data_IF_847036302482
#
_entry.id   IF_847036302482
#
_cell.length_a   1.000
_cell.length_b   1.000
_cell.length_c   1.000
_cell.angle_alpha   90.00
_cell.angle_beta   90.00
_cell.angle_gamma   90.00
#
_symmetry.space_group_name_H-M   'P 1'
#
loop_
_entity.id
_entity.type
_entity.pdbx_description
1 polymer ?
#
# COMPACT_ATOMS: atom_id res chain seq x y z
N UNK A 1 11.17 -10.22 -1.90
CA UNK A 1 10.10 -10.44 -1.74
C UNK A 1 9.35 -9.66 -2.56
N UNK A 2 7.70 -10.01 -2.71
CA UNK A 2 7.00 -8.83 -3.74
C UNK A 2 5.55 -8.88 -2.62
N UNK A 3 5.21 -7.85 -2.47
CA UNK A 3 4.69 -7.57 -1.44
C UNK A 3 3.27 -6.30 -2.40
N UNK A 4 2.56 -7.42 -1.81
CA UNK A 4 1.08 -6.04 -2.61
C UNK A 4 0.64 -5.36 -1.30
N UNK A 5 0.38 -4.19 -1.83
CA UNK A 5 -0.23 -2.77 -0.66
C UNK A 5 -1.36 -2.85 -1.43
N UNK A 6 -2.53 -3.02 -0.75
CA UNK A 6 -3.88 -2.45 -1.00
C UNK A 6 -4.47 -1.31 0.09
N UNK A 7 -5.08 -0.30 -0.10
CA UNK A 7 -5.84 -0.08 0.21
C UNK A 7 -7.51 0.38 0.09
N UNK A 8 -7.95 -0.29 1.41
CA UNK A 8 -9.72 0.11 1.25
C UNK A 8 -10.59 1.58 1.48
N UNK A 9 -11.42 2.21 0.40
CA UNK A 9 -11.92 2.92 0.80
C UNK A 9 -13.70 2.90 1.14
N UNK A 10 -14.11 4.33 1.52
CA UNK A 10 -15.73 4.01 1.59
C UNK A 10 -16.52 4.07 0.28
N UNK A 11 -17.28 3.16 -0.08
CA UNK A 11 -18.09 2.68 -0.77
C UNK A 11 -17.54 1.33 -2.04
N UNK A 12 -16.61 0.86 -1.47
CA UNK A 12 -15.63 -0.13 -1.98
C UNK A 12 -14.58 -0.10 -2.85
N UNK A 13 -14.00 1.33 -3.08
CA UNK A 13 -12.76 1.24 -4.07
C UNK A 13 -11.86 1.03 -3.30
N UNK A 14 -11.03 0.32 -3.82
CA UNK A 14 -9.81 -0.29 -3.77
C UNK A 14 -8.44 0.20 -4.80
N UNK A 15 -7.60 0.72 -4.28
CA UNK A 15 -6.09 1.04 -4.82
C UNK A 15 -5.14 -0.15 -4.10
N UNK A 16 -4.39 -1.10 -5.36
CA UNK A 16 -3.52 -1.57 -4.47
C UNK A 16 -1.92 -1.71 -5.95
N UNK A 17 -1.31 -1.85 -5.28
CA UNK A 17 0.01 -1.75 -6.00
C UNK A 17 1.03 -3.31 -5.96
N UNK A 18 1.69 -3.42 -6.53
CA UNK A 18 3.39 -4.55 -6.37
C UNK A 18 4.13 -3.90 -5.91
N UNK A 19 4.64 -3.93 -4.70
CA UNK A 19 6.05 -3.29 -4.19
C UNK A 19 7.14 -4.50 -4.72
N UNK A 20 8.20 -4.18 -5.77
CA UNK A 20 9.62 -5.17 -5.33
C UNK A 20 10.09 -4.89 -4.36
N UNK A 21 10.75 -5.98 -3.33
CA UNK A 21 11.76 -4.95 -2.85
C UNK A 21 12.17 -6.70 -1.13
N UNK A 22 13.37 -6.01 -1.09
CA UNK A 22 13.50 -7.02 0.40
C UNK A 22 12.90 -6.12 1.65
N UNK A 23 11.76 -5.44 1.67
CA UNK A 23 11.04 -4.90 2.72
C UNK A 23 10.14 -5.93 3.19
N UNK A 24 10.39 -6.07 4.86
CA UNK A 24 9.42 -7.23 5.40
C UNK A 24 8.65 -6.49 5.91
N UNK A 25 7.41 -7.36 5.76
CA UNK A 25 6.00 -6.61 5.67
C UNK A 25 5.68 -5.60 6.87
N UNK A 26 6.16 -6.32 7.92
CA UNK A 26 5.95 -5.43 9.17
C UNK A 26 7.22 -3.86 9.29
N UNK A 27 7.94 -3.53 8.41
CA UNK A 27 8.37 -2.49 7.54
C UNK A 27 7.49 -2.06 7.31
N UNK A 28 7.02 -2.44 6.13
CA UNK A 28 6.25 -1.87 5.11
C UNK A 28 4.78 -1.08 5.73
N UNK A 29 4.02 -1.95 7.08
CA UNK A 29 2.89 -1.51 7.40
C UNK A 29 3.47 -0.16 8.80
N UNK A 30 4.97 0.02 9.56
CA UNK A 30 5.10 0.83 10.20
C UNK A 30 5.26 2.31 9.35
N UNK A 31 5.81 2.08 8.31
CA UNK A 31 6.03 3.31 7.23
C UNK A 31 4.92 3.71 6.89
N UNK A 32 3.49 2.71 6.88
CA UNK A 32 2.39 3.51 6.10
C UNK A 32 1.77 4.10 7.10
N UNK A 33 1.72 3.79 8.75
CA UNK A 33 1.22 4.01 9.86
C UNK A 33 1.71 5.30 10.36
N UNK A 34 3.28 5.47 9.90
CA UNK A 34 3.52 6.67 9.93
C UNK A 34 3.90 8.34 9.37
N UNK A 35 3.22 8.23 8.42
CA UNK A 35 2.52 8.64 7.46
C UNK A 35 1.41 8.83 6.89
N UNK A 36 0.62 10.03 7.12
CA UNK A 36 -0.46 10.29 6.18
C UNK A 36 -0.87 10.54 4.70
N UNK A 37 0.53 10.53 3.91
CA UNK A 37 0.33 10.18 2.41
C UNK A 37 1.58 8.92 2.30
N UNK A 38 1.01 8.12 1.44
CA UNK A 38 1.40 6.90 1.12
C UNK A 38 1.65 7.68 -0.80
N UNK A 39 2.56 7.36 -1.13
CA UNK A 39 3.59 7.30 -2.73
C UNK A 39 3.35 5.97 -3.06
N UNK A 40 2.36 5.98 -4.65
CA UNK A 40 2.49 4.58 -4.90
C UNK A 40 2.63 4.90 -6.53
N UNK A 41 3.18 3.84 -7.33
CA UNK A 41 3.43 3.93 -8.57
C UNK A 41 3.03 2.96 -9.19
N UNK A 42 1.74 3.36 -10.53
CA UNK A 42 0.99 2.31 -10.85
C UNK A 42 1.22 2.52 -12.26
N UNK A 43 1.58 1.09 -12.61
CA UNK A 43 1.78 1.20 -14.34
C UNK A 43 3.03 2.55 -14.73
N UNK A 44 2.93 3.67 -14.98
CA UNK A 44 3.51 4.84 -15.40
C UNK A 44 2.77 6.29 -14.94
N UNK A 45 1.86 5.57 -14.05
CA UNK A 45 1.38 6.92 -13.47
C UNK A 45 1.95 7.29 -11.28
N UNK A 46 2.14 8.15 -11.38
CA UNK A 46 2.41 8.47 -9.43
C UNK A 46 1.43 9.14 -8.88
N UNK A 47 0.86 8.18 -8.10
CA UNK A 47 -0.50 9.03 -7.13
C UNK A 47 -0.07 8.78 -5.75
N UNK A 48 -0.81 9.94 -4.69
CA UNK A 48 -0.48 10.29 -3.64
C UNK A 48 -2.39 9.29 -3.01
N UNK A 49 -1.94 9.04 -1.75
CA UNK A 49 -2.90 8.18 -0.97
C UNK A 49 -2.89 8.57 0.19
N UNK A 50 -3.80 9.53 0.67
CA UNK A 50 -4.29 9.68 2.04
C UNK A 50 -4.75 8.82 3.06
N UNK A 51 -4.12 8.24 3.51
CA UNK A 51 -3.85 6.82 4.00
C UNK A 51 -5.30 7.31 5.33
N UNK A 52 -5.10 8.48 6.15
CA UNK A 52 -6.36 8.35 6.92
C UNK A 52 -7.81 8.50 6.41
N UNK A 53 -7.95 8.38 5.10
CA UNK A 53 -9.20 8.40 4.53
C UNK A 53 -9.44 6.65 3.98
N UNK A 54 -8.61 6.25 4.19
CA UNK A 54 -8.79 4.85 4.31
C UNK A 54 -9.60 3.77 5.27
N UNK A 55 -10.94 3.20 5.14
CA UNK A 55 -11.54 2.29 6.03
C UNK A 55 -9.68 1.51 6.87
N UNK A 56 -9.24 0.58 6.11
CA UNK A 56 -8.52 0.05 6.43
C UNK A 56 -7.23 -0.34 4.86
N UNK A 57 -5.89 -1.07 5.43
CA UNK A 57 -5.32 -1.40 4.50
C UNK A 57 -4.48 -2.56 4.80
N UNK A 58 -3.72 -3.38 3.86
CA UNK A 58 -3.41 -4.18 3.79
C UNK A 58 -2.00 -4.46 2.98
N UNK A 59 -0.97 -5.54 4.05
CA UNK A 59 0.32 -5.54 3.15
C UNK A 59 0.48 -7.00 3.05
N UNK A 60 0.70 -7.92 1.86
CA UNK A 60 0.22 -9.39 1.84
C UNK A 60 1.69 -9.82 0.80
N UNK A 61 2.32 -10.63 1.73
CA UNK A 61 3.30 -10.88 1.19
C UNK A 61 3.13 -12.18 -0.42
N UNK A 62 3.49 -12.07 -1.50
CA UNK A 62 3.44 -12.29 -2.94
C UNK A 62 4.60 -13.68 -3.05
N UNK A 63 5.24 -14.07 -2.10
CA UNK A 63 5.76 -15.28 -2.73
C UNK A 63 5.02 -16.24 -2.73
N UNK A 64 5.71 -16.93 -4.15
CA UNK A 64 4.93 -18.18 -4.83
C UNK A 64 4.08 -19.11 -3.65
#
# INVERSE_FOLDING_TARGET
>A
MNLKVAFYFPGGVEISHEVEGDEDTTQMISNIQKHRFYNLVKENAHYVVDTEKAVFFSVTDLDE
#
